data_IF_001437530235
#
_entry.id   IF_001437530235
#
_cell.length_a   1.000
_cell.length_b   1.000
_cell.length_c   1.000
_cell.angle_alpha   90.00
_cell.angle_beta   90.00
_cell.angle_gamma   90.00
#
_symmetry.space_group_name_H-M   'P 1'
#
loop_
_entity.id
_entity.type
_entity.pdbx_description
1 polymer ?
#
# COMPACT_ATOMS: atom_id res chain seq x y z
N UNK A 1 11.34 36.62 11.91
CA UNK A 1 11.72 35.70 10.52
C UNK A 1 11.38 34.55 10.22
N UNK A 2 10.79 34.41 8.97
CA UNK A 2 9.80 32.72 8.64
C UNK A 2 11.03 32.37 7.80
N UNK A 3 11.39 31.23 8.35
CA UNK A 3 12.33 30.41 7.05
C UNK A 3 11.85 29.81 5.90
N UNK A 4 12.03 30.15 5.04
CA UNK A 4 11.97 30.03 3.49
C UNK A 4 11.92 28.78 3.28
N UNK A 5 11.44 27.83 3.25
CA UNK A 5 11.40 26.52 2.61
C UNK A 5 12.04 26.57 1.36
N UNK A 6 12.89 26.42 0.99
CA UNK A 6 13.75 26.51 -0.53
C UNK A 6 12.37 25.08 -1.07
N UNK A 7 11.48 25.03 -1.85
CA UNK A 7 11.12 24.41 -2.62
C UNK A 7 12.04 24.03 -3.82
N UNK A 8 13.13 22.75 -3.45
CA UNK A 8 13.67 21.95 -4.17
C UNK A 8 12.44 21.51 -5.20
N UNK A 9 12.90 21.35 -6.76
CA UNK A 9 11.92 21.20 -7.77
C UNK A 9 12.03 19.56 -7.74
N UNK A 10 11.80 18.67 -6.33
CA UNK A 10 11.46 17.60 -6.21
C UNK A 10 10.59 16.78 -6.18
N UNK A 11 9.72 15.95 -6.55
CA UNK A 11 8.94 15.15 -6.35
C UNK A 11 7.50 15.55 -5.64
N UNK A 12 6.77 15.46 -6.65
CA UNK A 12 4.87 16.16 -6.30
C UNK A 12 4.52 15.02 -5.38
N UNK A 13 4.44 15.24 -4.21
CA UNK A 13 4.00 14.39 -2.66
C UNK A 13 2.56 13.73 -3.28
N UNK A 14 2.25 12.78 -4.15
CA UNK A 14 0.72 12.21 -3.93
C UNK A 14 0.26 12.51 -2.64
N UNK A 15 -0.42 13.69 -2.30
CA UNK A 15 -1.64 13.72 -1.19
C UNK A 15 -2.56 12.73 -1.40
N UNK A 16 -2.45 11.48 -0.60
CA UNK A 16 -3.06 10.33 -0.55
C UNK A 16 -4.08 10.17 0.71
N UNK A 17 -5.33 10.83 0.77
CA UNK A 17 -6.15 11.00 1.32
C UNK A 17 -7.04 9.80 1.47
N UNK A 18 -7.14 9.26 2.26
CA UNK A 18 -7.46 8.20 2.78
C UNK A 18 -9.35 7.76 2.52
N UNK A 19 -9.87 7.71 1.00
CA UNK A 19 -11.32 8.37 1.57
C UNK A 19 -12.23 7.42 2.23
N UNK A 20 -11.79 5.77 1.85
CA UNK A 20 -12.38 4.92 3.53
C UNK A 20 -11.99 4.40 4.34
N UNK A 21 -11.97 5.36 5.37
CA UNK A 21 -11.50 4.28 7.04
C UNK A 21 -12.44 5.26 7.97
N UNK A 22 -13.11 4.79 9.00
CA UNK A 22 -13.71 5.59 9.63
C UNK A 22 -13.16 6.72 10.32
N UNK A 23 -11.83 6.88 10.44
CA UNK A 23 -11.11 8.00 11.12
C UNK A 23 -10.79 7.88 12.71
N UNK A 24 -11.66 7.05 13.41
CA UNK A 24 -11.68 6.36 14.62
C UNK A 24 -10.17 5.38 14.83
N UNK A 25 -10.24 4.48 14.46
CA UNK A 25 -9.21 3.62 13.97
C UNK A 25 -7.73 3.94 13.78
N UNK A 26 -6.64 4.23 14.43
CA UNK A 26 -5.25 4.58 14.07
C UNK A 26 -4.79 3.49 12.61
N UNK A 27 -4.11 3.87 11.74
CA UNK A 27 -3.48 2.85 10.76
C UNK A 27 -2.72 1.60 11.90
N UNK A 28 -2.99 0.54 11.13
CA UNK A 28 -2.46 -0.67 12.06
C UNK A 28 -0.91 -0.56 11.76
N UNK A 29 -0.28 0.21 10.33
CA UNK A 29 0.60 -0.28 9.59
C UNK A 29 1.04 1.02 8.66
N UNK A 30 2.33 1.34 8.75
CA UNK A 30 2.59 2.45 7.26
C UNK A 30 3.87 1.58 6.91
N UNK A 31 3.61 1.29 5.19
CA UNK A 31 4.84 1.33 4.65
C UNK A 31 5.21 1.97 3.43
N UNK A 32 6.44 2.85 3.28
CA UNK A 32 6.74 3.44 2.33
C UNK A 32 6.75 2.49 0.97
N UNK A 33 6.24 2.66 0.17
CA UNK A 33 6.78 2.00 -1.41
C UNK A 33 7.73 3.15 -2.05
N UNK A 34 8.87 2.91 -2.65
CA UNK A 34 9.56 3.50 -3.37
C UNK A 34 9.09 3.83 -4.71
N UNK A 35 9.62 4.85 -5.83
CA UNK A 35 8.81 5.03 -6.85
C UNK A 35 9.00 3.97 -7.46
N UNK A 36 8.61 3.05 -8.42
CA UNK A 36 9.24 1.65 -9.70
C UNK A 36 8.76 0.80 -8.77
N UNK A 37 8.77 0.44 -7.58
CA UNK A 37 8.57 -0.28 -6.63
C UNK A 37 6.75 -0.84 -6.65
N UNK A 38 6.76 -1.46 -6.26
CA UNK A 38 5.15 -2.56 -6.52
C UNK A 38 4.87 -3.28 -4.96
N UNK A 39 4.18 -2.79 -3.97
CA UNK A 39 3.14 -3.40 -3.11
C UNK A 39 2.32 -4.61 -3.33
N UNK A 40 2.31 -5.72 -2.87
CA UNK A 40 1.07 -6.55 -2.59
C UNK A 40 0.68 -6.87 -1.73
N UNK A 41 -0.90 -6.07 -1.10
CA UNK A 41 -0.60 -6.15 -0.11
C UNK A 41 -1.79 -6.87 -0.18
N UNK A 42 -2.46 -7.91 0.80
CA UNK A 42 -3.09 -9.41 1.43
C UNK A 42 -4.79 -9.03 1.75
N UNK A 43 -5.32 -9.71 0.74
CA UNK A 43 -6.50 -10.05 0.86
C UNK A 43 -7.59 -10.78 1.16
N UNK A 44 -6.83 -11.74 1.79
CA UNK A 44 -7.41 -13.31 2.11
C UNK A 44 -7.32 -13.81 3.60
N UNK A 45 -6.42 -12.66 4.42
CA UNK A 45 -6.43 -12.63 5.47
C UNK A 45 -5.80 -13.65 6.30
N UNK A 46 -5.39 -14.38 5.46
CA UNK A 46 -4.12 -15.67 5.64
C UNK A 46 -2.89 -15.56 5.63
N UNK A 47 -2.33 -14.43 5.72
CA UNK A 47 -1.13 -14.11 5.08
C UNK A 47 -0.37 -13.71 6.62
N UNK A 48 1.04 -14.50 7.11
CA UNK A 48 1.90 -14.28 8.43
C UNK A 48 2.72 -13.20 8.14
N UNK A 49 2.89 -12.01 7.26
CA UNK A 49 3.06 -11.16 6.82
C UNK A 49 1.82 -9.91 7.00
N UNK A 50 1.30 -10.48 7.16
CA UNK A 50 0.20 -9.19 7.15
C UNK A 50 0.54 -7.43 7.96
N UNK A 51 0.34 -7.11 7.10
CA UNK A 51 -0.69 -6.45 5.80
C UNK A 51 0.02 -6.80 4.43
N UNK A 52 1.54 -7.45 3.97
CA UNK A 52 1.77 -7.85 3.00
C UNK A 52 1.19 -9.59 2.51
N UNK A 53 1.58 -9.33 1.23
CA UNK A 53 0.95 -10.94 0.56
C UNK A 53 2.04 -11.64 1.19
N UNK A 54 2.30 -13.01 1.23
CA UNK A 54 3.16 -13.91 1.40
C UNK A 54 3.08 -14.96 0.34
N UNK A 55 1.90 -15.07 -0.28
CA UNK A 55 1.42 -16.33 -0.95
C UNK A 55 0.27 -17.39 -0.43
N UNK A 56 -0.27 -16.85 0.70
CA UNK A 56 -1.07 -17.95 1.37
C UNK A 56 -2.16 -17.99 1.11
N UNK A 57 -2.81 -16.78 0.08
CA UNK A 57 -3.71 -17.10 -0.39
C UNK A 57 -4.02 -18.77 -1.42
N UNK A 58 -3.29 -18.82 -1.97
CA UNK A 58 -2.68 -20.33 -2.62
C UNK A 58 -3.31 -21.13 -2.35
N UNK A 59 -3.16 -21.31 -1.08
CA UNK A 59 -2.96 -22.79 -0.12
C UNK A 59 -4.72 -22.90 0.00
N UNK A 60 -5.58 -21.32 0.46
CA UNK A 60 -6.41 -20.67 0.84
C UNK A 60 -7.33 -21.51 -0.52
N UNK A 61 -7.26 -21.14 -1.41
CA UNK A 61 -8.08 -20.95 -2.78
C UNK A 61 -8.10 -22.53 -2.67
N UNK A 62 -7.18 -23.56 -2.65
CA UNK A 62 -7.21 -24.68 -3.08
C UNK A 62 -7.61 -25.41 -1.97
N UNK A 63 -7.91 -25.06 -0.84
CA UNK A 63 -8.84 -25.74 0.40
C UNK A 63 -10.20 -25.68 0.25
N UNK A 64 -10.54 -24.54 0.08
CA UNK A 64 -11.85 -23.75 -0.61
C UNK A 64 -12.69 -23.88 -1.54
N UNK A 65 -11.92 -23.97 -2.87
CA UNK A 65 -12.41 -23.21 -4.12
C UNK A 65 -12.57 -21.87 -4.45
N UNK A 66 -11.84 -21.06 -3.89
CA UNK A 66 -12.26 -20.02 -3.78
C UNK A 66 -10.97 -19.33 -5.17
N UNK A 67 -10.85 -17.90 -5.46
CA UNK A 67 -10.16 -17.35 -6.16
C UNK A 67 -9.82 -15.82 -6.13
N UNK A 68 -9.66 -15.91 -4.40
CA UNK A 68 -9.17 -14.37 -3.84
C UNK A 68 -7.32 -13.77 -4.24
N UNK A 69 -7.29 -12.91 -4.15
CA UNK A 69 -5.94 -12.89 -4.62
C UNK A 69 -5.61 -11.27 -4.11
N UNK A 70 -4.25 -10.83 -4.10
CA UNK A 70 -3.45 -9.70 -3.38
C UNK A 70 -4.06 -8.53 -4.35
N UNK A 71 -4.01 -7.22 -3.56
CA UNK A 71 -4.19 -5.87 -4.44
C UNK A 71 -2.66 -5.76 -4.61
N UNK A 72 -2.49 -5.23 -6.04
CA UNK A 72 -0.87 -5.17 -6.29
C UNK A 72 -0.95 -3.44 -6.35
N UNK A 73 -0.25 -2.77 -5.96
CA UNK A 73 0.10 -0.91 -5.80
C UNK A 73 1.47 -1.10 -6.58
N UNK A 74 1.44 -0.22 -7.34
CA UNK A 74 2.70 0.17 -8.19
C UNK A 74 2.90 1.18 -7.82
N UNK A 75 3.86 2.17 -7.23
CA UNK A 75 4.09 3.69 -7.28
C UNK A 75 4.87 3.84 -8.64
N UNK A 76 3.68 4.93 -8.92
CA UNK A 76 4.79 5.85 -10.50
C UNK A 76 5.14 6.46 -10.34
N UNK A 77 6.48 6.88 -11.08
CA UNK A 77 7.05 8.35 -10.73
C UNK A 77 5.99 9.67 -11.14
N UNK A 78 5.31 10.81 -10.98
CA UNK A 78 4.58 11.89 -11.26
C UNK A 78 5.28 12.65 -12.82
N UNK A 79 6.12 12.00 -13.46
CA UNK A 79 6.99 12.39 -14.52
C UNK A 79 6.36 11.96 -15.87
N UNK A 80 5.43 11.23 -15.81
CA UNK A 80 4.46 10.05 -17.49
C UNK A 80 3.64 11.06 -17.84
#
# INVERSE_FOLDING_TARGET
MKGAWRQSRGARMLRMELLNGDQTHEPKSTKEVGAGQAFSACRCWHSKQFPQCDGSHNAYNKATGDHVGPLVLKAVPADK
#
